data_IF_615355926298
#
_entry.id   IF_615355926298
#
_cell.length_a   1.000
_cell.length_b   1.000
_cell.length_c   1.000
_cell.angle_alpha   90.00
_cell.angle_beta   90.00
_cell.angle_gamma   90.00
#
_symmetry.space_group_name_H-M   'P 1'
#
loop_
_entity.id
_entity.type
_entity.pdbx_description
1 polymer ?
#
# COMPACT_ATOMS: atom_id res chain seq x y z
N UNK A 1 -12.20 39.52 -89.48
CA UNK A 1 -13.09 38.38 -89.36
C UNK A 1 -13.26 38.00 -88.06
N UNK A 2 -14.83 38.63 -86.84
CA UNK A 2 -15.32 38.37 -85.99
C UNK A 2 -16.05 37.39 -85.83
N UNK A 3 -15.54 35.79 -85.05
CA UNK A 3 -16.69 35.04 -83.87
C UNK A 3 -16.10 34.01 -83.81
N UNK A 4 -16.26 33.82 -82.27
CA UNK A 4 -17.12 33.45 -81.85
C UNK A 4 -16.78 33.09 -80.16
N UNK A 5 -17.41 33.67 -79.16
CA UNK A 5 -18.63 32.92 -77.78
C UNK A 5 -17.58 32.60 -77.21
N UNK A 6 -17.75 33.70 -75.78
CA UNK A 6 -17.67 33.24 -74.87
C UNK A 6 -18.72 32.25 -73.94
N UNK A 7 -17.80 31.69 -72.71
CA UNK A 7 -18.47 30.99 -71.85
C UNK A 7 -17.84 31.34 -70.82
N UNK A 8 -19.07 32.24 -70.02
CA UNK A 8 -18.97 32.64 -68.61
C UNK A 8 -19.46 31.53 -68.01
N UNK A 9 -18.61 31.21 -66.65
CA UNK A 9 -19.11 30.37 -65.77
C UNK A 9 -19.12 30.92 -64.54
N UNK A 10 -20.51 31.44 -64.42
CA UNK A 10 -20.83 32.34 -63.17
C UNK A 10 -21.08 31.07 -61.93
N UNK A 11 -19.86 30.91 -61.71
CA UNK A 11 -20.11 29.76 -60.19
C UNK A 11 -20.19 30.43 -58.59
N UNK A 12 -21.57 30.51 -58.23
CA UNK A 12 -21.86 30.60 -57.24
C UNK A 12 -22.07 29.59 -56.38
N UNK A 13 -20.92 29.93 -55.88
CA UNK A 13 -20.71 28.63 -54.01
C UNK A 13 -20.58 29.32 -53.05
N UNK A 14 -21.54 29.45 -52.07
CA UNK A 14 -22.09 29.81 -50.84
C UNK A 14 -20.22 29.89 -50.29
N UNK A 15 -20.19 31.05 -49.59
CA UNK A 15 -19.54 31.62 -48.04
C UNK A 15 -20.35 30.48 -47.58
N UNK A 16 -19.78 29.23 -47.25
CA UNK A 16 -19.56 28.71 -45.67
C UNK A 16 -18.72 28.86 -44.26
N UNK A 17 -18.84 29.94 -43.96
CA UNK A 17 -18.45 29.70 -42.91
C UNK A 17 -18.79 28.96 -41.67
N UNK A 18 -17.89 27.63 -42.10
CA UNK A 18 -17.80 26.81 -41.34
C UNK A 18 -16.33 27.01 -40.06
N UNK A 19 -16.58 27.83 -38.99
CA UNK A 19 -15.86 27.55 -37.92
C UNK A 19 -16.25 26.31 -37.34
N UNK A 20 -15.07 25.50 -38.04
CA UNK A 20 -15.13 24.00 -36.68
C UNK A 20 -13.90 24.78 -36.29
N UNK A 21 -14.12 25.27 -35.17
CA UNK A 21 -13.53 24.69 -33.82
C UNK A 21 -13.54 23.25 -33.95
N UNK A 22 -12.74 22.43 -34.79
CA UNK A 22 -12.10 21.09 -34.26
C UNK A 22 -11.21 21.88 -32.84
N UNK A 23 -11.84 21.50 -32.04
CA UNK A 23 -11.16 21.51 -30.47
C UNK A 23 -10.71 20.15 -30.61
N UNK A 24 -9.75 19.83 -31.15
CA UNK A 24 -9.05 18.38 -31.43
C UNK A 24 -8.35 19.25 -29.91
N UNK A 25 -9.05 18.39 -29.00
CA UNK A 25 -8.18 18.01 -27.68
C UNK A 25 -7.44 17.14 -28.01
N UNK A 26 -6.08 17.34 -28.88
CA UNK A 26 -5.11 16.23 -28.99
C UNK A 26 -4.95 15.58 -27.27
N UNK A 27 -5.91 14.65 -26.76
CA UNK A 27 -5.48 14.18 -25.58
C UNK A 27 -4.00 13.66 -26.17
N UNK A 28 -2.63 14.17 -25.22
CA UNK A 28 -1.89 13.79 -25.73
C UNK A 28 -1.83 12.48 -24.91
N UNK A 29 -1.99 11.33 -26.16
CA UNK A 29 -1.96 9.61 -25.90
C UNK A 29 -0.69 9.14 -25.29
N UNK A 30 0.08 10.34 -25.22
CA UNK A 30 1.76 9.75 -24.87
C UNK A 30 2.07 9.21 -23.07
N UNK A 31 0.90 10.00 -22.89
CA UNK A 31 1.30 9.71 -20.69
C UNK A 31 0.68 9.51 -19.95
N UNK A 32 -0.34 8.56 -20.58
CA UNK A 32 -1.40 7.55 -19.78
C UNK A 32 -0.85 6.51 -18.78
N UNK A 33 0.06 6.56 -17.70
CA UNK A 33 0.38 6.66 -16.53
C UNK A 33 -0.74 5.73 -16.01
N UNK A 34 -0.44 4.30 -15.65
CA UNK A 34 -1.78 3.82 -14.98
C UNK A 34 -1.39 3.92 -13.69
N UNK A 35 -3.04 4.32 -12.48
CA UNK A 35 -2.66 4.77 -10.99
C UNK A 35 -1.53 3.74 -10.58
N UNK A 36 -1.19 2.53 -10.77
CA UNK A 36 -0.14 1.64 -9.99
C UNK A 36 1.01 2.10 -10.21
N UNK A 37 1.30 2.74 -11.71
CA UNK A 37 2.70 3.49 -11.88
C UNK A 37 3.07 4.63 -11.90
N UNK A 38 2.11 5.06 -11.22
CA UNK A 38 1.79 6.98 -10.39
C UNK A 38 2.36 6.37 -9.12
N UNK A 39 1.57 5.58 -8.50
CA UNK A 39 1.79 5.13 -7.56
C UNK A 39 3.37 5.06 -7.16
N UNK A 40 3.72 3.75 -8.16
CA UNK A 40 5.44 3.26 -7.95
C UNK A 40 5.79 4.43 -8.07
N UNK A 41 5.80 5.21 -8.72
CA UNK A 41 6.68 7.14 -8.97
C UNK A 41 6.80 7.31 -7.77
N UNK A 42 5.19 7.64 -6.86
CA UNK A 42 5.24 8.60 -5.96
C UNK A 42 6.10 7.73 -4.42
N UNK A 43 6.42 6.35 -4.12
CA UNK A 43 6.71 5.40 -3.51
C UNK A 43 8.95 5.45 -4.00
N UNK A 44 8.88 5.92 -5.47
CA UNK A 44 10.45 6.17 -5.82
C UNK A 44 10.96 7.59 -5.35
N UNK A 45 9.94 8.74 -5.89
CA UNK A 45 10.55 9.74 -5.05
C UNK A 45 10.52 10.30 -4.28
N UNK A 46 10.33 9.56 -2.94
CA UNK A 46 10.99 9.40 -1.55
C UNK A 46 10.25 10.12 0.04
N UNK A 47 8.94 10.68 -0.67
CA UNK A 47 8.75 11.75 0.10
C UNK A 47 7.26 10.72 1.38
N UNK A 48 8.07 11.15 2.66
CA UNK A 48 7.30 10.33 3.83
C UNK A 48 5.79 10.16 4.39
N UNK A 49 5.19 10.96 3.63
CA UNK A 49 3.57 10.83 3.88
C UNK A 49 3.08 10.25 2.30
N UNK A 50 3.80 10.58 0.90
CA UNK A 50 3.09 10.03 -0.15
C UNK A 50 3.82 8.59 -0.47
N UNK A 51 5.18 8.29 0.49
CA UNK A 51 4.82 6.63 0.23
C UNK A 51 4.51 5.66 0.91
N UNK A 52 4.17 6.01 2.41
CA UNK A 52 3.52 5.08 3.17
C UNK A 52 2.39 5.16 2.49
N UNK A 53 1.54 6.45 2.04
CA UNK A 53 -0.19 6.21 1.21
C UNK A 53 -0.24 5.13 0.25
N UNK A 54 1.00 5.92 -1.00
CA UNK A 54 0.90 4.65 -1.89
C UNK A 54 1.08 3.42 -1.63
N UNK A 55 2.40 2.87 -1.08
CA UNK A 55 2.34 1.68 -0.78
C UNK A 55 0.75 0.71 -0.24
N UNK A 56 0.42 0.97 1.09
CA UNK A 56 -0.68 1.24 1.17
C UNK A 56 -2.51 1.07 0.26
N UNK A 57 -2.29 2.23 -0.91
CA UNK A 57 -3.16 1.75 -2.33
C UNK A 57 -2.73 0.41 -2.92
N UNK A 58 -1.43 0.44 -2.91
CA UNK A 58 -0.84 -0.25 -4.03
C UNK A 58 -1.16 -2.13 -3.48
N UNK A 59 -0.89 -1.63 -2.21
CA UNK A 59 -1.27 -3.44 -1.65
C UNK A 59 -2.99 -3.85 -1.88
N UNK A 60 -3.89 -3.02 -2.56
CA UNK A 60 -5.23 -3.20 -3.25
C UNK A 60 -5.14 -3.43 -4.21
N UNK A 61 -4.20 -2.96 -4.92
CA UNK A 61 -4.66 -2.98 -6.44
C UNK A 61 -3.75 -3.72 -7.12
N UNK A 62 -4.09 -4.42 -8.03
CA UNK A 62 -3.51 -5.55 -9.22
C UNK A 62 -2.48 -5.21 -9.52
N UNK A 63 -1.13 -5.61 -9.59
CA UNK A 63 0.20 -4.91 -10.24
C UNK A 63 0.33 -5.69 -11.22
N UNK A 64 1.16 -5.66 -12.28
CA UNK A 64 1.53 -6.20 -13.45
C UNK A 64 3.07 -6.68 -12.97
N UNK A 65 3.34 -7.64 -13.41
CA UNK A 65 4.40 -8.34 -13.47
C UNK A 65 5.99 -7.09 -13.48
N UNK A 66 5.76 -6.11 -14.05
CA UNK A 66 6.48 -4.91 -14.39
C UNK A 66 6.81 -4.14 -13.12
N UNK A 67 5.58 -4.30 -12.40
CA UNK A 67 5.01 -3.28 -11.75
C UNK A 67 5.91 -3.86 -10.41
N UNK A 68 5.61 -5.48 -10.41
CA UNK A 68 6.10 -5.98 -9.12
C UNK A 68 8.03 -5.87 -9.03
N UNK A 69 8.16 -6.06 -10.06
CA UNK A 69 9.94 -5.98 -10.48
C UNK A 69 10.10 -4.69 -10.28
N UNK A 70 9.82 -3.79 -10.64
CA UNK A 70 10.20 -2.58 -10.44
C UNK A 70 9.95 -2.24 -8.69
N UNK A 71 9.12 -2.71 -7.75
CA UNK A 71 8.76 -2.34 -6.48
C UNK A 71 9.99 -3.45 -5.67
N UNK A 72 10.11 -4.52 -6.16
CA UNK A 72 11.11 -5.46 -5.72
C UNK A 72 12.67 -4.80 -6.08
N UNK A 73 12.61 -4.25 -7.08
CA UNK A 73 14.03 -2.84 -7.26
C UNK A 73 13.93 -2.34 -6.32
N UNK A 74 12.97 -1.04 -5.96
CA UNK A 74 13.19 -0.23 -5.21
C UNK A 74 13.59 -0.78 -3.48
N UNK A 75 12.58 -2.13 -3.31
CA UNK A 75 13.02 -2.68 -1.90
C UNK A 75 14.56 -3.01 -1.54
N UNK A 76 15.21 -4.00 -3.00
CA UNK A 76 16.65 -4.45 -2.87
C UNK A 76 17.46 -3.26 -2.57
N UNK A 77 17.54 -1.85 -2.83
CA UNK A 77 18.00 -0.36 -2.65
C UNK A 77 17.75 0.07 -1.24
N UNK A 78 16.44 0.22 -0.80
CA UNK A 78 16.49 0.59 0.34
C UNK A 78 17.19 0.16 1.34
N UNK A 79 17.49 1.26 2.28
CA UNK A 79 18.51 1.36 3.67
C UNK A 79 17.39 1.22 4.42
N UNK A 80 16.33 1.99 4.75
CA UNK A 80 15.79 2.30 5.61
C UNK A 80 14.25 1.07 6.12
N UNK A 81 15.00 0.68 7.83
CA UNK A 81 14.23 -0.80 7.25
C UNK A 81 13.05 -0.69 7.80
N UNK A 82 12.41 0.67 8.64
CA UNK A 82 11.11 0.56 8.53
C UNK A 82 10.14 1.43 6.94
N UNK A 83 11.05 1.72 6.40
CA UNK A 83 10.38 1.82 5.00
C UNK A 83 10.36 0.56 4.21
N UNK A 84 11.18 -0.14 4.16
CA UNK A 84 11.48 -1.94 3.97
C UNK A 84 10.48 -2.74 4.18
N UNK A 85 10.17 -2.74 5.09
CA UNK A 85 8.98 -3.46 5.82
C UNK A 85 7.22 -3.08 5.42
N UNK A 86 7.40 -1.38 5.06
CA UNK A 86 6.28 -1.34 4.10
C UNK A 86 6.09 -2.18 2.61
N UNK A 87 7.73 -1.93 2.27
CA UNK A 87 7.52 -2.74 0.94
C UNK A 87 7.07 -4.10 1.16
N UNK A 88 7.71 -4.44 1.89
CA UNK A 88 8.11 -5.94 2.15
C UNK A 88 6.19 -6.20 2.36
N UNK A 89 5.44 -5.81 3.52
CA UNK A 89 4.41 -6.04 3.25
C UNK A 89 3.26 -5.98 1.93
N UNK A 90 3.60 -4.64 1.01
CA UNK A 90 3.29 -4.65 -0.19
C UNK A 90 3.47 -6.00 -1.47
N UNK A 91 4.48 -6.10 -1.62
CA UNK A 91 4.94 -6.76 -1.78
C UNK A 91 4.23 -8.60 -1.56
N UNK A 92 4.72 -8.82 -0.59
CA UNK A 92 3.52 -9.75 0.03
C UNK A 92 2.39 -9.74 -0.41
N UNK A 93 1.36 -8.83 0.06
CA UNK A 93 0.01 -8.84 -0.45
C UNK A 93 -0.18 -9.05 -1.71
N UNK A 94 0.71 -8.91 -2.81
CA UNK A 94 0.65 -8.67 -4.37
C UNK A 94 1.15 -9.88 -4.83
N UNK A 95 1.59 -10.70 -4.22
CA UNK A 95 2.51 -11.67 -4.84
C UNK A 95 2.61 -13.44 -3.72
N UNK A 96 2.43 -13.11 -2.82
CA UNK A 96 1.71 -13.89 -1.99
C UNK A 96 3.63 -14.84 -1.04
N UNK A 97 4.33 -14.66 -2.29
CA UNK A 97 5.93 -15.21 -2.00
C UNK A 97 6.09 -15.04 -0.57
N UNK A 98 6.78 -16.32 -0.70
CA UNK A 98 7.02 -16.50 1.32
C UNK A 98 8.06 -15.71 1.72
N UNK A 99 9.27 -15.25 0.71
CA UNK A 99 10.15 -14.60 0.81
C UNK A 99 9.85 -13.12 1.28
N UNK A 100 8.70 -12.81 0.89
CA UNK A 100 8.52 -11.35 1.70
C UNK A 100 8.14 -11.60 2.86
N UNK A 101 6.73 -12.26 3.52
CA UNK A 101 6.39 -12.82 4.60
C UNK A 101 7.45 -13.01 5.68
N UNK A 102 8.78 -13.35 5.17
CA UNK A 102 10.03 -13.77 6.01
C UNK A 102 10.44 -12.17 6.25
N UNK A 103 10.61 -11.65 5.36
CA UNK A 103 11.29 -10.74 5.27
C UNK A 103 10.49 -9.43 5.99
N UNK A 104 9.15 -9.77 6.03
CA UNK A 104 8.27 -8.79 6.58
C UNK A 104 8.13 -8.70 8.21
N UNK A 105 8.51 -10.03 8.39
CA UNK A 105 8.02 -10.69 9.80
C UNK A 105 9.33 -10.54 10.41
N UNK A 106 10.70 -10.44 9.82
CA UNK A 106 11.82 -10.57 10.79
C UNK A 106 12.06 -8.65 10.41
N UNK A 107 11.59 -7.94 9.39
CA UNK A 107 12.02 -6.32 9.74
C UNK A 107 11.06 -5.63 10.77
N UNK A 108 9.79 -6.25 10.92
CA UNK A 108 8.88 -5.64 11.38
C UNK A 108 9.48 -5.42 13.13
N UNK A 109 9.28 -4.17 13.60
CA UNK A 109 10.39 -3.76 14.76
C UNK A 109 9.70 -4.97 15.81
N UNK A 110 10.58 -4.19 17.15
CA UNK A 110 9.94 -5.09 18.28
C UNK A 110 10.06 -4.24 19.40
N UNK A 111 8.80 -3.78 20.65
CA UNK A 111 9.20 -3.28 21.39
C UNK A 111 8.62 -1.96 21.17
N UNK A 112 9.13 -1.09 21.77
CA UNK A 112 9.09 0.60 21.65
C UNK A 112 9.05 0.83 20.10
N UNK A 113 10.06 0.64 19.31
CA UNK A 113 10.14 0.94 18.33
C UNK A 113 8.40 0.49 16.93
N UNK A 114 7.77 -0.18 17.92
CA UNK A 114 6.13 -0.51 17.10
C UNK A 114 5.69 1.00 16.97
N UNK A 115 5.65 1.33 17.98
CA UNK A 115 5.04 2.84 17.99
C UNK A 115 5.13 3.59 16.63
N UNK A 116 6.10 3.96 16.26
CA UNK A 116 6.47 4.20 14.94
C UNK A 116 6.24 3.71 14.10
N UNK A 117 5.42 2.68 13.14
CA UNK A 117 4.79 2.03 12.25
C UNK A 117 3.34 2.57 12.39
N UNK A 118 3.29 1.77 13.91
CA UNK A 118 1.72 2.57 14.17
C UNK A 118 1.27 4.34 13.75
N UNK A 119 2.17 5.08 14.23
CA UNK A 119 2.10 6.27 13.97
C UNK A 119 1.92 6.88 13.02
N UNK A 120 3.33 5.96 12.08
CA UNK A 120 3.70 6.27 10.54
C UNK A 120 1.92 5.69 9.92
N UNK A 121 1.31 4.16 10.08
CA UNK A 121 -0.20 3.96 9.64
C UNK A 121 -0.90 4.50 10.10
N UNK A 122 -0.98 5.41 11.07
CA UNK A 122 -2.29 6.09 11.56
C UNK A 122 -2.53 7.59 10.97
N UNK A 123 -1.27 8.14 11.26
CA UNK A 123 -0.94 9.77 11.39
C UNK A 123 -0.30 10.30 10.34
N UNK A 124 0.40 9.37 9.39
CA UNK A 124 1.23 9.96 8.50
C UNK A 124 1.36 9.01 7.09
N UNK A 125 0.00 9.44 7.27
CA UNK A 125 -0.83 8.73 5.55
C UNK A 125 -1.60 9.08 5.49
N UNK A 126 -2.59 9.45 4.27
CA UNK A 126 -3.66 9.72 3.53
C UNK A 126 -4.63 8.75 3.53
N UNK A 127 -4.18 7.44 4.00
CA UNK A 127 -4.75 6.29 3.81
C UNK A 127 -5.82 5.36 5.61
N UNK A 128 -6.82 6.30 5.37
CA UNK A 128 -7.60 6.25 6.74
C UNK A 128 -7.91 4.24 6.94
N UNK A 129 -7.09 4.39 8.09
CA UNK A 129 -7.39 3.12 9.03
C UNK A 129 -7.72 2.87 10.36
N UNK A 130 -8.59 1.91 11.01
CA UNK A 130 -8.58 1.86 12.47
C UNK A 130 -7.80 1.42 12.86
N UNK A 131 -6.64 0.08 12.74
CA UNK A 131 -6.00 -0.29 12.92
C UNK A 131 -5.15 -0.56 11.93
N UNK A 132 -3.13 -0.12 12.47
CA UNK A 132 -2.28 -0.72 11.51
C UNK A 132 -2.43 -1.96 10.34
N UNK A 133 -1.98 -1.79 9.00
CA UNK A 133 -2.54 -2.79 8.18
C UNK A 133 -1.52 -3.96 8.63
N UNK A 134 -0.21 -3.32 8.95
CA UNK A 134 1.17 -3.89 9.08
C UNK A 134 0.58 -4.79 10.41
N UNK A 135 0.44 -4.46 11.70
CA UNK A 135 0.19 -5.35 12.66
C UNK A 135 -1.17 -6.53 12.49
N UNK A 136 -1.78 -5.50 11.50
CA UNK A 136 -3.02 -6.72 11.40
C UNK A 136 -2.33 -7.93 10.12
N UNK A 137 -1.90 -7.87 9.77
CA UNK A 137 -0.76 -9.00 8.70
C UNK A 137 0.41 -9.83 9.93
N UNK A 138 0.60 -8.66 10.63
CA UNK A 138 1.80 -9.27 11.37
C UNK A 138 0.84 -10.61 12.53
N UNK A 139 -0.16 -10.29 12.94
CA UNK A 139 -1.35 -11.50 13.76
C UNK A 139 -1.92 -12.17 13.16
N UNK A 140 -2.08 -12.00 11.76
CA UNK A 140 -2.30 -13.13 10.75
C UNK A 140 -1.27 -14.22 10.92
N UNK A 141 0.16 -13.56 10.55
CA UNK A 141 1.01 -14.59 10.60
C UNK A 141 1.26 -14.96 12.11
N UNK A 142 0.82 -14.07 12.94
CA UNK A 142 1.32 -15.14 14.77
C UNK A 142 0.95 -16.03 14.71
N UNK A 143 -0.56 -16.29 14.20
CA UNK A 143 -1.11 -17.70 14.44
C UNK A 143 -0.61 -18.65 14.40
N UNK A 144 0.95 -18.65 13.30
CA UNK A 144 1.43 -20.23 13.00
C UNK A 144 2.74 -20.17 12.99
N UNK A 145 3.56 -18.76 13.26
CA UNK A 145 4.65 -18.09 13.43
C UNK A 145 5.03 -17.95 14.73
N UNK A 146 5.64 -18.31 15.13
CA UNK A 146 6.51 -17.74 16.62
C UNK A 146 7.42 -16.49 16.76
N UNK A 147 8.04 -16.23 15.90
CA UNK A 147 8.55 -15.43 15.64
C UNK A 147 8.23 -14.04 15.49
N UNK A 148 6.94 -14.41 14.67
CA UNK A 148 5.68 -13.22 14.69
C UNK A 148 4.85 -13.30 15.83
N UNK A 149 4.71 -14.02 16.34
CA UNK A 149 3.95 -13.85 17.81
C UNK A 149 4.56 -13.27 18.52
N UNK A 150 5.88 -13.60 18.93
CA UNK A 150 6.79 -12.83 19.71
C UNK A 150 6.81 -11.25 19.48
N UNK A 151 6.93 -11.21 17.72
CA UNK A 151 7.04 -9.48 17.79
C UNK A 151 5.43 -9.01 17.81
N UNK A 152 4.62 -9.13 17.83
CA UNK A 152 3.57 -8.84 18.20
C UNK A 152 2.75 -9.07 19.59
N UNK A 153 3.43 -9.86 20.11
CA UNK A 153 3.46 -9.61 22.01
C UNK A 153 4.25 -8.49 22.28
N UNK A 154 5.76 -8.22 21.82
CA UNK A 154 6.47 -7.45 22.00
C UNK A 154 6.07 -6.04 22.21
N UNK A 155 5.05 -5.78 21.44
CA UNK A 155 4.56 -4.36 21.80
C UNK A 155 3.23 -3.83 22.16
N UNK A 156 3.02 -4.93 23.27
CA UNK A 156 1.99 -5.00 24.43
C UNK A 156 2.08 -3.81 25.69
N UNK A 157 3.26 -3.94 25.89
CA UNK A 157 3.34 -2.51 26.98
C UNK A 157 3.65 -1.46 26.62
N UNK A 158 3.99 -1.38 25.21
CA UNK A 158 3.86 -0.06 24.75
C UNK A 158 2.97 0.23 23.94
N UNK A 159 1.81 0.08 23.56
CA UNK A 159 0.46 -0.23 22.88
C UNK A 159 -0.91 0.92 24.12
N UNK A 160 -0.83 1.33 23.35
CA UNK A 160 -2.11 2.48 24.14
C UNK A 160 -3.45 2.71 23.53
N UNK A 161 -4.44 3.35 23.55
CA UNK A 161 -5.61 3.41 23.41
C UNK A 161 -6.07 2.57 22.34
N UNK A 162 -6.44 2.97 21.15
CA UNK A 162 -7.08 2.25 19.58
C UNK A 162 -5.83 1.23 19.24
N UNK A 163 -4.98 1.89 19.66
CA UNK A 163 -3.77 0.49 19.62
C UNK A 163 -4.09 -0.71 20.46
N UNK A 164 -3.78 -0.33 21.60
CA UNK A 164 -3.85 -1.60 22.35
C UNK A 164 -5.04 -2.47 22.54
N UNK A 165 -6.40 -1.79 22.13
CA UNK A 165 -7.70 -2.33 21.49
C UNK A 165 -7.65 -3.22 20.97
N UNK A 166 -6.90 -2.89 19.33
CA UNK A 166 -6.76 -3.68 18.86
C UNK A 166 -5.57 -4.93 18.64
N UNK A 167 -4.83 -4.63 19.75
CA UNK A 167 -3.97 -5.54 19.53
C UNK A 167 -4.18 -6.30 20.51
N UNK A 168 -4.74 -6.24 21.36
CA UNK A 168 -5.71 -6.71 22.96
C UNK A 168 -6.55 -8.42 21.76
N UNK A 169 -7.15 -7.58 21.07
CA UNK A 169 -8.69 -8.62 20.28
C UNK A 169 -7.50 -9.36 18.99
N UNK A 170 -6.86 -8.95 18.84
CA UNK A 170 -5.95 -9.90 17.74
C UNK A 170 -5.28 -10.91 18.75
N UNK A 171 -4.26 -10.50 19.88
CA UNK A 171 -4.39 -11.89 20.51
C UNK A 171 -5.02 -13.18 21.15
N UNK A 172 -6.32 -12.23 21.50
CA UNK A 172 -7.56 -12.64 21.93
C UNK A 172 -7.86 -13.85 20.58
N UNK A 173 -7.77 -13.56 19.41
CA UNK A 173 -8.32 -14.16 18.17
C UNK A 173 -7.66 -15.03 17.90
N UNK A 174 -6.06 -14.88 17.94
CA UNK A 174 -5.08 -15.96 17.84
C UNK A 174 -5.02 -17.19 19.28
N UNK A 175 -5.75 -16.64 20.50
CA UNK A 175 -5.60 -17.29 21.59
C UNK A 175 -7.33 -18.58 21.41
N UNK A 176 -8.47 -18.07 20.97
CA UNK A 176 -9.22 -18.91 20.45
C UNK A 176 -8.75 -19.65 19.46
N UNK A 177 -8.23 -19.86 18.52
CA UNK A 177 -7.79 -20.63 17.50
C UNK A 177 -6.61 -21.71 18.39
N UNK A 178 -5.58 -21.12 19.51
CA UNK A 178 -4.73 -21.80 20.19
C UNK A 178 -4.16 -21.22 21.15
N UNK A 179 -4.65 -21.78 22.45
CA UNK A 179 -4.56 -21.26 23.81
C UNK A 179 -3.46 -21.71 24.43
N UNK A 180 -3.03 -23.04 24.20
CA UNK A 180 -1.70 -23.54 24.83
C UNK A 180 -1.00 -23.09 24.65
N UNK A 181 -0.57 -22.33 22.87
CA UNK A 181 0.74 -21.69 22.35
C UNK A 181 0.70 -20.50 22.75
N UNK A 182 -0.44 -19.61 22.82
CA UNK A 182 -0.75 -18.10 23.27
C UNK A 182 -0.31 -18.23 24.98
N UNK A 183 -1.03 -19.20 25.50
CA UNK A 183 -0.52 -18.76 26.99
C UNK A 183 0.99 -18.90 27.27
N UNK A 184 1.64 -20.29 26.73
CA UNK A 184 3.02 -20.55 26.97
C UNK A 184 4.36 -19.66 26.89
N UNK A 185 3.81 -18.43 25.45
CA UNK A 185 4.51 -17.57 25.21
C UNK A 185 4.18 -16.12 25.91
N UNK A 186 2.63 -15.80 26.54
CA UNK A 186 2.65 -14.73 26.91
C UNK A 186 3.02 -15.29 28.66
N UNK A 187 3.86 -16.20 28.83
CA UNK A 187 4.12 -16.56 30.42
C UNK A 187 5.89 -15.73 30.25
N UNK A 188 6.19 -16.07 29.66
CA UNK A 188 7.61 -15.42 28.39
C UNK A 188 7.97 -14.23 28.69
N UNK A 189 6.76 -13.35 28.43
CA UNK A 189 6.81 -12.05 28.03
C UNK A 189 6.42 -11.38 29.26
N UNK A 190 5.48 -12.02 30.48
CA UNK A 190 5.35 -11.15 31.69
C UNK A 190 3.99 -10.52 31.50
N UNK A 191 2.93 -11.61 31.01
CA UNK A 191 1.75 -10.56 30.44
C UNK A 191 0.52 -11.33 31.05
N UNK A 192 -0.31 -11.32 31.75
CA UNK A 192 -0.88 -12.22 32.41
C UNK A 192 -2.70 -11.95 31.38
N UNK A 193 -3.23 -13.32 31.47
CA UNK A 193 -4.65 -13.22 30.44
C UNK A 193 -5.45 -12.15 31.19
N UNK A 194 -5.28 -12.02 32.39
CA UNK A 194 -6.50 -11.27 32.71
C UNK A 194 -6.26 -9.93 32.05
N UNK A 195 -4.92 -8.96 31.62
CA UNK A 195 -4.97 -8.54 30.93
C UNK A 195 -5.74 -8.01 29.76
N UNK A 196 -5.67 -9.29 29.03
CA UNK A 196 -6.56 -9.88 27.05
C UNK A 196 -7.98 -10.04 27.75
N UNK A 197 -8.38 -9.55 28.90
CA UNK A 197 -9.94 -9.76 28.91
C UNK A 197 -10.40 -11.29 28.85
N UNK A 198 -9.30 -12.29 29.45
CA UNK A 198 -9.68 -13.33 29.46
C UNK A 198 -9.54 -14.02 30.54
N UNK A 199 -10.51 -14.73 31.27
CA UNK A 199 -10.95 -14.64 32.98
C UNK A 199 -10.56 -16.69 32.72
#
# INVERSE_FOLDING_TARGET
>A
MFSSLRKVVVGCICLFLLLAVDGQCQIDSDNTNTISEYLIQKVNDCTDSDFTTSLFLLSHLTLTENNIRVLSSIYKREKDPIRKVFIAFTLYERTLEKRYENDFIKLYPVGEQQRRIWKISRYKTDYVNVSSPLQRRLANFAITNQIALKKLLSGYEFSDGADRESLSDQILQIYKSNPDYIVRELHQHNIELSELGIK
#
